data_IF_713493547991
#
_entry.id   IF_713493547991
#
_cell.length_a   1.000
_cell.length_b   1.000
_cell.length_c   1.000
_cell.angle_alpha   90.00
_cell.angle_beta   90.00
_cell.angle_gamma   90.00
#
_symmetry.space_group_name_H-M   'P 1'
#
loop_
_entity.id
_entity.type
_entity.pdbx_description
1 polymer ?
#
# COMPACT_ATOMS: atom_id res chain seq x y z
N UNK A 1 -1.14 -1.60 -14.47
CA UNK A 1 -1.82 -1.45 -12.77
C UNK A 1 -2.01 -2.94 -12.69
N UNK A 2 -1.30 -3.00 -11.14
CA UNK A 2 -2.25 -4.10 -10.38
C UNK A 2 -3.34 -3.37 -9.35
N UNK A 3 -4.06 -4.21 -9.71
CA UNK A 3 -5.50 -3.46 -8.83
C UNK A 3 -5.46 -5.15 -7.35
N UNK A 4 -5.08 -4.56 -6.14
CA UNK A 4 -5.60 -5.60 -4.96
C UNK A 4 -6.49 -4.81 -4.29
N UNK A 5 -7.86 -5.84 -4.39
CA UNK A 5 -8.97 -5.61 -3.72
C UNK A 5 -8.70 -6.25 -2.18
N UNK A 6 -8.18 -5.70 -1.03
CA UNK A 6 -7.98 -5.99 0.34
C UNK A 6 -8.06 -5.17 0.74
N UNK A 7 -8.66 -5.45 2.45
CA UNK A 7 -8.69 -4.06 3.10
C UNK A 7 -7.37 -4.14 4.44
N UNK A 8 -7.41 -3.16 4.99
CA UNK A 8 -6.31 -2.53 5.84
C UNK A 8 -5.78 -3.84 7.06
N UNK A 9 -7.53 -4.77 7.12
CA UNK A 9 -7.00 -5.54 8.20
C UNK A 9 -6.07 -6.68 7.68
N UNK A 10 -6.74 -7.29 6.45
CA UNK A 10 -6.43 -8.23 5.68
C UNK A 10 -4.82 -8.10 5.34
N UNK A 11 -4.54 -6.80 4.57
CA UNK A 11 -2.75 -6.58 4.67
C UNK A 11 -2.24 -6.66 6.44
N UNK A 12 -2.62 -6.13 7.17
CA UNK A 12 -2.44 -6.16 8.44
C UNK A 12 -2.25 -7.62 9.11
N UNK A 13 -3.43 -8.93 8.87
CA UNK A 13 -2.90 -9.77 9.17
C UNK A 13 -2.26 -10.60 8.48
N UNK A 14 -1.63 -10.54 7.06
CA UNK A 14 -0.51 -11.13 6.24
C UNK A 14 0.77 -10.63 6.87
N UNK A 15 1.04 -9.15 7.03
CA UNK A 15 2.81 -8.95 7.20
C UNK A 15 2.95 -8.98 8.82
N UNK A 16 1.92 -9.19 9.51
CA UNK A 16 2.31 -9.25 10.89
C UNK A 16 1.87 -7.86 11.95
N UNK A 17 1.45 -6.98 10.82
CA UNK A 17 1.01 -5.43 11.47
C UNK A 17 -0.39 -5.38 12.40
N UNK A 18 -0.49 -4.01 12.74
CA UNK A 18 -1.93 -3.70 13.04
C UNK A 18 -2.64 -2.96 11.81
N UNK A 19 -4.20 -2.70 12.30
CA UNK A 19 -4.49 -2.06 11.33
C UNK A 19 -4.15 -0.69 10.94
N UNK A 20 -4.04 0.00 11.87
CA UNK A 20 -3.53 1.50 12.43
C UNK A 20 -2.49 1.72 11.71
N UNK A 21 -1.45 0.30 11.68
CA UNK A 21 0.07 0.87 10.92
C UNK A 21 -0.15 0.72 9.57
N UNK A 22 -0.72 0.00 8.87
CA UNK A 22 -1.44 -0.21 7.82
C UNK A 22 -2.11 0.95 7.39
N UNK A 23 -2.95 1.52 7.69
CA UNK A 23 -3.50 2.72 7.76
C UNK A 23 -2.64 4.11 7.53
N UNK A 24 -1.59 3.93 8.57
CA UNK A 24 -0.54 5.27 8.02
C UNK A 24 0.04 4.95 6.96
N UNK A 25 0.36 3.71 6.72
CA UNK A 25 1.84 3.72 5.23
C UNK A 25 1.12 4.04 4.09
N UNK A 26 -0.16 3.43 4.14
CA UNK A 26 -1.33 3.78 3.59
C UNK A 26 -1.76 4.91 2.67
N UNK A 27 -1.59 5.79 3.91
CA UNK A 27 -1.87 7.24 4.08
C UNK A 27 -0.55 7.98 3.28
N UNK A 28 0.55 7.23 3.90
CA UNK A 28 2.15 8.17 3.57
C UNK A 28 2.56 7.87 2.02
N UNK A 29 2.48 6.52 2.10
CA UNK A 29 2.54 6.08 0.60
C UNK A 29 1.51 6.69 -0.34
N UNK A 30 0.56 7.45 -0.34
CA UNK A 30 -0.72 8.14 -1.08
C UNK A 30 -0.22 9.88 -0.84
N UNK A 31 0.18 10.07 0.21
CA UNK A 31 0.63 11.47 0.16
C UNK A 31 2.09 11.43 -0.29
N UNK A 32 3.11 10.64 -0.99
CA UNK A 32 4.08 10.71 -1.42
C UNK A 32 3.40 10.46 -2.94
N UNK A 33 2.31 10.66 -3.63
CA UNK A 33 2.10 10.44 -4.91
C UNK A 33 2.01 8.49 -5.10
N UNK A 34 2.79 7.63 -4.49
CA UNK A 34 2.83 6.58 -4.97
C UNK A 34 1.83 5.39 -5.34
N UNK A 35 0.97 5.81 -4.54
CA UNK A 35 -0.26 4.59 -4.59
C UNK A 35 -1.66 5.69 -4.11
N UNK A 36 -2.45 5.26 -4.79
CA UNK A 36 -3.99 5.48 -4.90
C UNK A 36 -4.98 4.41 -4.41
N UNK A 37 -6.05 5.00 -3.88
CA UNK A 37 -6.65 4.16 -2.85
C UNK A 37 -8.16 4.50 -3.42
N UNK A 38 -9.16 3.88 -4.06
CA UNK A 38 -10.16 3.75 -4.27
C UNK A 38 -11.02 2.62 -3.80
N UNK A 39 -11.80 2.76 -2.70
CA UNK A 39 -12.71 2.54 -1.57
C UNK A 39 -12.03 1.27 -1.11
N UNK A 40 -12.30 -0.44 -1.65
CA UNK A 40 -11.19 -1.34 -1.25
C UNK A 40 -9.91 -1.49 -2.27
N UNK A 41 -10.05 -0.66 -3.20
CA UNK A 41 -8.87 -1.03 -4.47
C UNK A 41 -7.61 -0.41 -3.58
N UNK A 42 -6.46 -1.09 -3.89
CA UNK A 42 -5.08 0.30 -3.78
C UNK A 42 -4.53 0.10 -5.34
N UNK A 43 -4.30 1.31 -6.22
CA UNK A 43 -4.10 1.03 -7.14
C UNK A 43 -2.12 1.95 -7.39
N UNK A 44 -1.46 0.77 -8.11
CA UNK A 44 0.21 1.58 -8.14
C UNK A 44 0.45 2.57 -9.14
N UNK A 45 0.54 4.06 -8.36
CA UNK A 45 0.98 4.56 -9.43
C UNK A 45 2.67 4.88 -9.92
N UNK A 46 3.52 4.67 -9.22
CA UNK A 46 4.74 4.30 -9.02
C UNK A 46 5.62 3.43 -8.76
N UNK A 47 5.44 1.82 -9.63
CA UNK A 47 6.14 0.69 -9.33
C UNK A 47 7.43 0.86 -9.34
N UNK A 48 8.26 1.53 -10.04
CA UNK A 48 9.68 1.58 -9.99
C UNK A 48 9.86 2.23 -8.27
N UNK A 49 9.30 3.24 -8.54
CA UNK A 49 9.85 3.76 -7.41
C UNK A 49 9.34 2.93 -5.85
N UNK A 50 8.06 2.10 -5.53
CA UNK A 50 8.05 1.74 -4.67
C UNK A 50 8.56 -0.40 -4.63
N UNK A 51 9.41 -0.55 -5.91
CA UNK A 51 10.25 -1.26 -5.97
C UNK A 51 11.47 -1.30 -4.65
N UNK A 52 11.94 0.26 -5.11
CA UNK A 52 13.47 0.81 -4.50
C UNK A 52 12.37 0.83 -3.17
N UNK A 53 11.47 1.58 -2.64
CA UNK A 53 11.66 1.64 -1.04
C UNK A 53 10.89 0.14 -0.68
N UNK A 54 10.56 -1.10 -1.13
CA UNK A 54 10.73 -2.27 -0.90
C UNK A 54 12.15 -2.86 -0.66
N UNK A 55 12.65 -2.37 -0.59
CA UNK A 55 14.50 -2.90 -0.58
C UNK A 55 14.69 -3.94 -1.90
N UNK A 56 13.66 -3.98 -3.03
CA UNK A 56 13.88 -4.69 -4.45
C UNK A 56 14.81 -4.81 -5.21
N UNK A 57 16.26 -3.78 -4.97
CA UNK A 57 17.39 -3.52 -5.27
C UNK A 57 18.48 -4.24 -5.94
#
# INVERSE_FOLDING_TARGET
MVNLRLTHKEMAAWIGATRETVSFAVTDLRREGLIETEGKRVVLLDRPALTRLAGGG
#
